data_IF_879593066252
#
_entry.id   IF_879593066252
#
_cell.length_a   1.000
_cell.length_b   1.000
_cell.length_c   1.000
_cell.angle_alpha   90.00
_cell.angle_beta   90.00
_cell.angle_gamma   90.00
#
_symmetry.space_group_name_H-M   'P 1'
#
loop_
_entity.id
_entity.type
_entity.pdbx_description
1 polymer ?
#
# COMPACT_ATOMS: atom_id res chain seq x y z
N UNK A 1 -20.58 24.60 -51.87
CA UNK A 1 -19.10 25.00 -51.60
C UNK A 1 -19.73 25.51 -50.13
N UNK A 2 -19.62 24.50 -48.94
CA UNK A 2 -20.08 24.84 -47.77
C UNK A 2 -19.62 24.88 -46.53
N UNK A 3 -19.11 26.22 -46.34
CA UNK A 3 -18.65 26.59 -44.93
C UNK A 3 -18.72 25.65 -43.48
N UNK A 4 -17.95 25.41 -42.99
CA UNK A 4 -18.66 24.88 -41.52
C UNK A 4 -17.82 26.05 -40.88
N UNK A 5 -19.02 26.49 -40.01
CA UNK A 5 -18.57 27.70 -39.27
C UNK A 5 -18.24 26.48 -37.52
N UNK A 6 -17.27 26.89 -37.21
CA UNK A 6 -16.26 26.34 -35.94
C UNK A 6 -16.69 27.49 -34.88
N UNK A 7 -17.92 26.82 -33.88
CA UNK A 7 -18.51 27.89 -32.65
C UNK A 7 -17.68 27.13 -32.03
N UNK A 8 -17.03 28.68 -31.22
CA UNK A 8 -16.07 28.36 -29.75
C UNK A 8 -16.56 28.99 -29.00
N UNK A 9 -17.05 27.84 -27.95
CA UNK A 9 -18.26 28.54 -27.15
C UNK A 9 -17.28 28.51 -25.84
N UNK A 10 -16.68 29.59 -25.56
CA UNK A 10 -15.84 30.04 -24.50
C UNK A 10 -17.12 30.51 -23.51
N UNK A 11 -17.17 29.08 -22.80
CA UNK A 11 -17.88 28.80 -21.24
C UNK A 11 -17.39 29.95 -20.41
N UNK A 12 -17.41 31.04 -20.08
CA UNK A 12 -16.96 32.49 -19.34
C UNK A 12 -17.65 31.18 -17.72
N UNK A 13 -16.57 31.07 -16.74
CA UNK A 13 -17.14 30.54 -15.71
C UNK A 13 -17.38 32.20 -14.64
N UNK A 14 -18.38 32.11 -14.68
CA UNK A 14 -19.03 32.83 -13.14
C UNK A 14 -18.21 31.90 -12.08
N UNK A 15 -17.67 32.38 -11.11
CA UNK A 15 -17.19 31.90 -10.01
C UNK A 15 -18.36 31.24 -9.20
N UNK A 16 -19.03 30.27 -9.34
CA UNK A 16 -19.82 29.88 -8.52
C UNK A 16 -19.57 28.84 -7.33
N UNK A 17 -20.24 29.46 -5.98
CA UNK A 17 -19.76 28.48 -5.19
C UNK A 17 -19.61 26.79 -5.22
N UNK A 18 -18.36 26.46 -5.57
CA UNK A 18 -18.33 24.93 -5.91
C UNK A 18 -18.72 24.31 -5.20
N UNK A 19 -19.79 24.01 -5.07
CA UNK A 19 -20.37 22.96 -4.03
C UNK A 19 -19.41 21.34 -3.78
N UNK A 20 -18.74 21.09 -2.80
CA UNK A 20 -18.28 19.69 -2.60
C UNK A 20 -19.53 18.69 -3.08
N UNK A 21 -18.55 17.36 -3.83
CA UNK A 21 -18.96 16.48 -4.50
C UNK A 21 -20.19 15.69 -3.00
N UNK A 22 -21.50 15.44 -3.81
CA UNK A 22 -22.48 14.76 -2.54
C UNK A 22 -23.34 14.38 -3.40
N UNK A 23 -24.81 13.62 -2.89
CA UNK A 23 -26.21 12.98 -3.08
C UNK A 23 -26.48 12.79 -2.24
N UNK A 24 -27.28 13.88 -1.77
CA UNK A 24 -28.27 13.98 -0.85
C UNK A 24 -30.00 12.79 -1.16
N UNK A 25 -29.63 12.23 -1.89
CA UNK A 25 -31.27 11.68 -2.50
C UNK A 25 -30.32 10.15 -1.94
N UNK A 26 -29.01 9.98 -2.52
CA UNK A 26 -28.79 8.36 -2.02
C UNK A 26 -28.25 8.69 -0.13
N UNK A 27 -27.93 9.70 -0.04
CA UNK A 27 -28.06 9.64 1.40
C UNK A 27 -29.38 9.25 2.50
N UNK A 28 -30.70 9.87 2.05
CA UNK A 28 -31.73 10.00 2.03
C UNK A 28 -32.32 8.30 2.23
N UNK A 29 -32.21 7.32 0.85
CA UNK A 29 -32.28 6.24 0.45
C UNK A 29 -31.25 5.42 1.49
N UNK A 30 -30.42 5.60 1.74
CA UNK A 30 -29.36 4.82 2.91
C UNK A 30 -30.16 4.65 4.46
N UNK A 31 -30.16 5.78 4.24
CA UNK A 31 -31.15 5.71 5.62
C UNK A 31 -32.83 5.44 6.22
N UNK A 32 -33.26 5.68 5.08
CA UNK A 32 -34.68 4.94 4.72
C UNK A 32 -34.59 3.68 4.96
N UNK A 33 -33.60 3.00 4.13
CA UNK A 33 -33.54 1.38 3.92
C UNK A 33 -32.92 0.70 5.31
N UNK A 34 -32.41 1.15 6.11
CA UNK A 34 -32.08 0.88 7.28
C UNK A 34 -33.35 0.83 8.30
N UNK A 35 -34.08 2.13 8.27
CA UNK A 35 -35.60 1.75 9.18
C UNK A 35 -36.29 0.95 9.11
N UNK A 36 -36.69 0.80 7.51
CA UNK A 36 -36.69 -0.19 6.62
C UNK A 36 -36.76 -1.56 6.94
N UNK A 37 -35.49 -1.95 7.31
CA UNK A 37 -34.76 -3.32 7.03
C UNK A 37 -33.45 -3.14 8.70
N UNK A 38 -33.23 -3.54 9.46
CA UNK A 38 -32.27 -3.60 10.22
C UNK A 38 -31.08 -4.23 9.56
N UNK A 39 -31.48 -5.27 8.24
CA UNK A 39 -30.42 -6.39 8.35
C UNK A 39 -29.32 -5.33 6.74
N UNK A 40 -30.07 -4.67 6.82
CA UNK A 40 -29.58 -3.85 5.38
C UNK A 40 -28.13 -2.97 6.11
N UNK A 41 -28.32 -2.77 7.82
CA UNK A 41 -27.47 -2.25 7.96
C UNK A 41 -25.59 -2.85 8.35
N UNK A 42 -26.04 -4.10 8.65
CA UNK A 42 -24.89 -5.06 8.67
C UNK A 42 -24.01 -5.01 7.27
N UNK A 43 -24.77 -5.22 6.32
CA UNK A 43 -24.09 -5.04 5.03
C UNK A 43 -23.72 -3.74 4.85
N UNK A 44 -24.26 -2.72 5.40
CA UNK A 44 -23.04 -1.51 4.67
C UNK A 44 -22.50 -0.87 5.76
N UNK A 45 -22.44 -1.39 6.85
CA UNK A 45 -21.35 -1.38 8.24
C UNK A 45 -20.51 -1.91 7.62
N UNK A 46 -20.38 -3.48 7.32
CA UNK A 46 -19.49 -4.35 7.00
C UNK A 46 -19.01 -4.95 5.64
N UNK A 47 -19.94 -4.78 4.22
CA UNK A 47 -19.47 -4.94 3.34
C UNK A 47 -19.42 -3.73 2.46
N UNK A 48 -19.77 -2.60 2.76
CA UNK A 48 -19.57 -1.43 2.43
C UNK A 48 -18.40 -0.27 3.05
N UNK A 49 -18.65 -0.39 4.46
CA UNK A 49 -17.75 0.20 5.20
C UNK A 49 -17.89 1.53 5.25
N UNK A 50 -19.20 1.85 5.08
CA UNK A 50 -19.99 3.21 5.44
C UNK A 50 -19.82 3.81 6.34
N UNK A 51 -19.31 4.97 7.04
CA UNK A 51 -19.02 5.49 8.61
C UNK A 51 -20.54 6.63 8.35
N UNK A 52 -20.71 7.59 9.58
CA UNK A 52 -20.91 8.47 9.93
C UNK A 52 -20.76 9.89 9.12
N UNK A 53 -18.98 9.57 8.96
CA UNK A 53 -18.77 11.07 8.41
C UNK A 53 -18.65 11.01 6.97
N UNK A 54 -18.95 10.04 6.13
CA UNK A 54 -18.99 9.83 5.02
C UNK A 54 -20.83 10.28 4.16
N UNK A 55 -21.44 11.03 5.02
CA UNK A 55 -22.46 11.73 4.53
C UNK A 55 -22.02 13.45 4.52
N UNK A 56 -22.45 13.78 3.76
CA UNK A 56 -22.18 15.64 3.17
C UNK A 56 -23.26 16.37 4.23
N UNK A 57 -24.86 16.08 4.34
CA UNK A 57 -25.32 16.59 5.61
C UNK A 57 -25.34 16.35 7.17
N UNK A 58 -24.38 17.07 7.96
CA UNK A 58 -24.40 16.18 9.31
C UNK A 58 -25.48 15.64 9.99
N UNK A 59 -26.74 16.24 9.83
CA UNK A 59 -28.23 15.62 10.54
C UNK A 59 -28.09 13.97 9.59
N UNK A 60 -27.49 13.55 8.91
CA UNK A 60 -27.61 12.37 8.52
C UNK A 60 -26.30 12.03 9.12
N UNK A 61 -25.23 12.41 9.12
CA UNK A 61 -23.75 11.25 10.03
C UNK A 61 -24.73 10.98 11.16
N UNK A 62 -25.97 12.15 11.66
CA UNK A 62 -25.61 12.05 13.10
C UNK A 62 -26.99 10.76 13.24
N UNK A 63 -28.02 10.76 12.30
CA UNK A 63 -28.65 9.82 12.17
C UNK A 63 -28.22 8.70 12.14
N UNK A 64 -27.55 8.11 11.12
CA UNK A 64 -26.49 6.93 11.01
C UNK A 64 -25.75 6.78 12.68
N UNK A 65 -25.06 7.66 13.35
CA UNK A 65 -24.58 7.19 14.04
C UNK A 65 -25.23 7.01 15.13
N UNK A 66 -26.42 7.06 15.44
CA UNK A 66 -27.30 6.42 16.26
C UNK A 66 -27.99 5.21 16.17
N UNK A 67 -28.14 4.97 14.74
CA UNK A 67 -28.09 3.53 14.08
C UNK A 67 -27.29 2.96 14.62
N UNK A 68 -25.85 3.44 14.64
CA UNK A 68 -24.60 2.02 14.92
C UNK A 68 -24.81 1.64 16.13
N UNK A 69 -24.78 2.88 16.79
CA UNK A 69 -25.02 2.89 18.69
C UNK A 69 -26.29 1.66 18.85
N UNK A 70 -27.29 1.59 18.30
CA UNK A 70 -28.30 1.09 18.44
C UNK A 70 -28.24 -0.49 18.13
N UNK A 71 -27.14 -0.51 16.96
CA UNK A 71 -26.58 -1.79 16.40
C UNK A 71 -25.64 -2.62 16.83
N UNK A 72 -24.51 -1.47 17.79
CA UNK A 72 -24.06 -2.10 18.59
C UNK A 72 -24.22 -2.71 19.72
N UNK A 73 -25.45 -2.25 20.50
CA UNK A 73 -25.99 -3.02 21.23
C UNK A 73 -26.98 -4.01 21.27
N UNK A 74 -27.00 -4.44 20.31
CA UNK A 74 -28.08 -5.11 19.48
C UNK A 74 -29.57 -4.85 19.86
N UNK A 75 -29.84 -3.54 20.08
CA UNK A 75 -31.33 -2.67 19.95
C UNK A 75 -31.82 -3.34 18.90
N UNK A 76 -33.42 -3.28 18.29
CA UNK A 76 -33.99 -3.11 17.12
C UNK A 76 -33.65 -1.69 16.60
N UNK A 77 -33.29 -1.32 15.48
CA UNK A 77 -33.19 0.02 13.99
C UNK A 77 -34.28 0.26 13.52
N UNK A 78 -35.18 1.29 14.30
CA UNK A 78 -36.53 1.60 14.16
C UNK A 78 -36.64 3.30 14.17
N UNK A 79 -37.59 3.60 13.14
CA UNK A 79 -37.84 4.81 13.77
C UNK A 79 -38.34 5.26 15.09
N UNK A 80 -39.02 4.93 15.90
CA UNK A 80 -38.68 4.76 17.06
C UNK A 80 -37.79 4.57 18.14
N UNK A 81 -37.25 3.74 18.16
CA UNK A 81 -35.98 3.64 18.90
C UNK A 81 -34.91 4.52 18.18
N UNK A 82 -34.31 4.83 16.85
CA UNK A 82 -33.55 5.97 16.78
C UNK A 82 -34.11 7.10 16.92
N UNK A 83 -35.08 7.65 16.90
CA UNK A 83 -35.98 8.94 17.86
C UNK A 83 -35.47 9.00 19.09
N UNK A 84 -35.85 7.85 19.56
CA UNK A 84 -35.55 7.54 21.47
C UNK A 84 -33.67 7.98 21.70
N UNK A 85 -33.41 7.57 20.93
CA UNK A 85 -31.78 7.34 20.65
C UNK A 85 -31.09 8.85 20.76
N UNK A 86 -31.82 9.40 19.91
CA UNK A 86 -30.96 11.29 19.35
C UNK A 86 -31.80 11.96 20.02
N UNK A 87 -33.02 11.23 21.22
CA UNK A 87 -33.50 12.38 22.32
C UNK A 87 -32.57 12.26 23.39
N UNK A 88 -31.78 10.54 24.01
CA UNK A 88 -31.26 10.58 25.11
C UNK A 88 -29.46 11.21 24.45
N UNK A 89 -29.16 10.98 23.19
CA UNK A 89 -27.91 12.12 22.86
C UNK A 89 -28.07 13.74 22.82
N UNK A 90 -29.67 14.25 22.92
CA UNK A 90 -29.54 15.33 23.08
C UNK A 90 -29.23 16.47 21.61
N UNK A 91 -29.46 15.54 20.44
CA UNK A 91 -29.14 15.88 19.33
C UNK A 91 -30.52 15.92 18.32
N UNK A 92 -31.80 15.15 18.96
CA UNK A 92 -32.96 15.22 18.06
C UNK A 92 -33.28 16.46 17.67
N UNK A 93 -33.22 18.03 18.47
CA UNK A 93 -33.64 19.14 17.66
C UNK A 93 -32.63 19.62 16.96
N UNK A 94 -31.41 19.09 16.89
CA UNK A 94 -30.47 19.55 15.87
C UNK A 94 -30.89 19.15 14.80
N UNK A 95 -31.35 18.02 14.44
CA UNK A 95 -31.80 17.45 13.24
C UNK A 95 -32.71 17.89 12.66
N UNK A 96 -33.68 18.53 12.96
CA UNK A 96 -34.95 18.92 12.95
C UNK A 96 -36.34 18.08 13.59
N UNK A 97 -36.18 17.47 14.35
CA UNK A 97 -36.92 16.42 15.11
C UNK A 97 -37.53 14.97 14.83
N UNK A 98 -38.27 14.22 15.07
CA UNK A 98 -38.84 12.84 14.99
C UNK A 98 -39.25 13.05 13.52
N UNK A 99 -40.11 14.45 13.02
CA UNK A 99 -40.45 14.50 11.85
C UNK A 99 -39.34 14.13 10.75
N UNK A 100 -38.23 14.75 11.08
CA UNK A 100 -37.36 14.01 9.84
C UNK A 100 -37.30 12.81 9.64
N UNK A 101 -36.57 12.11 10.83
CA UNK A 101 -36.43 10.58 10.80
C UNK A 101 -37.35 10.02 10.27
N UNK A 102 -38.55 10.14 10.37
CA UNK A 102 -39.96 9.72 9.72
C UNK A 102 -40.08 9.67 8.12
N UNK A 103 -39.75 11.06 7.85
CA UNK A 103 -39.79 11.45 6.54
C UNK A 103 -38.59 10.71 5.71
N UNK A 104 -37.63 9.90 6.42
CA UNK A 104 -36.58 9.20 5.50
C UNK A 104 -37.14 7.79 5.23
N UNK A 105 -38.19 7.03 5.99
CA UNK A 105 -38.66 5.75 5.49
C UNK A 105 -39.50 6.35 3.97
N UNK A 106 -40.11 7.30 4.00
CA UNK A 106 -41.25 7.51 2.39
C UNK A 106 -39.78 8.08 1.34
N UNK A 107 -38.89 8.02 0.96
CA UNK A 107 -38.13 8.70 0.15
C UNK A 107 -37.34 7.43 -0.59
N UNK A 108 -37.29 6.27 -0.13
CA UNK A 108 -36.78 5.01 -0.31
C UNK A 108 -37.47 4.93 -1.34
N UNK A 109 -36.70 4.65 -2.79
CA UNK A 109 -37.27 4.30 -3.73
C UNK A 109 -37.05 2.63 -4.14
N UNK A 110 -36.34 1.52 -3.32
CA UNK A 110 -36.20 0.80 -3.64
C UNK A 110 -35.01 -0.01 -1.93
N UNK A 111 -35.85 -0.73 -1.12
CA UNK A 111 -34.97 -0.87 -0.10
C UNK A 111 -33.68 -1.95 -0.21
N UNK A 112 -34.24 -3.10 -1.26
CA UNK A 112 -33.45 -3.96 -1.77
C UNK A 112 -31.69 -2.98 -2.52
N UNK A 113 -32.01 -2.05 -2.99
CA UNK A 113 -30.67 -1.40 -3.77
C UNK A 113 -29.99 -0.56 -2.72
N UNK A 114 -29.94 -0.46 -1.20
CA UNK A 114 -29.07 -0.25 -0.33
C UNK A 114 -27.52 -0.24 -0.07
N UNK A 115 -27.31 -1.40 -0.67
CA UNK A 115 -25.53 -1.48 -1.01
C UNK A 115 -24.86 0.18 -2.18
N UNK A 116 -26.36 0.24 -3.00
CA UNK A 116 -25.64 0.37 -4.39
C UNK A 116 -25.43 1.91 -3.72
N UNK A 117 -26.29 3.00 -3.27
CA UNK A 117 -26.68 3.94 -2.71
C UNK A 117 -25.60 4.53 -1.58
N UNK A 118 -25.56 3.47 -0.83
CA UNK A 118 -23.86 3.56 0.28
C UNK A 118 -22.79 3.74 -0.96
N UNK A 119 -22.27 3.05 -1.71
CA UNK A 119 -21.20 2.64 -2.94
C UNK A 119 -21.16 4.55 -2.90
N UNK A 120 -22.55 5.14 -3.48
CA UNK A 120 -22.23 6.38 -4.12
C UNK A 120 -22.14 7.21 -3.08
N UNK A 121 -22.42 6.82 -1.85
CA UNK A 121 -22.07 8.27 -0.71
C UNK A 121 -20.52 8.25 -0.51
N UNK A 122 -20.37 6.72 -0.41
CA UNK A 122 -18.80 6.41 0.00
C UNK A 122 -17.92 7.05 -1.49
N UNK A 123 -18.19 6.83 -2.65
CA UNK A 123 -17.45 7.72 -3.58
C UNK A 123 -17.54 9.09 -3.43
N UNK A 124 -18.64 9.66 -2.85
CA UNK A 124 -18.85 11.03 -2.66
C UNK A 124 -17.72 11.27 -1.70
N UNK A 125 -17.71 10.49 -0.39
CA UNK A 125 -17.14 11.15 0.70
C UNK A 125 -15.32 11.01 0.35
N UNK A 126 -14.98 10.36 -0.49
CA UNK A 126 -13.42 10.14 -0.94
C UNK A 126 -13.38 11.01 -1.76
N UNK A 127 -13.73 11.92 -2.41
CA UNK A 127 -13.71 12.56 -3.08
C UNK A 127 -14.12 14.03 -2.75
N UNK A 128 -14.90 14.58 -1.60
CA UNK A 128 -14.56 15.35 -0.48
C UNK A 128 -13.20 15.40 0.40
N UNK A 129 -12.61 14.03 0.65
CA UNK A 129 -11.63 13.66 1.52
C UNK A 129 -10.41 13.68 0.65
N UNK A 130 -10.60 13.92 -0.32
CA UNK A 130 -9.17 13.94 -1.29
C UNK A 130 -9.45 15.65 -1.82
N UNK A 131 -10.79 16.37 -1.75
CA UNK A 131 -10.65 17.81 -1.44
C UNK A 131 -9.96 18.54 -0.43
N UNK A 132 -10.08 17.65 0.45
CA UNK A 132 -9.95 18.69 1.83
C UNK A 132 -8.42 18.20 1.86
N UNK A 133 -7.77 16.97 1.30
CA UNK A 133 -6.30 17.17 1.99
C UNK A 133 -6.02 17.56 0.66
N UNK A 134 -5.97 17.88 -0.58
CA UNK A 134 -5.59 18.94 -1.80
C UNK A 134 -5.62 20.57 -1.32
N UNK A 135 -6.84 20.53 -0.03
CA UNK A 135 -6.65 22.41 0.12
C UNK A 135 -5.48 22.12 1.93
N UNK A 136 -5.65 21.37 2.15
CA UNK A 136 -4.56 21.31 3.52
C UNK A 136 -3.14 21.33 2.99
N UNK A 137 -2.61 20.66 1.87
CA UNK A 137 -1.80 21.17 1.15
C UNK A 137 -1.32 22.22 0.24
N UNK A 138 -2.66 22.46 -0.04
CA UNK A 138 -2.36 24.15 -0.64
C UNK A 138 -1.54 24.90 0.49
N UNK A 139 -2.57 25.05 1.23
CA UNK A 139 -2.63 25.96 2.55
C UNK A 139 -1.08 25.99 3.42
N UNK A 140 -0.82 24.79 3.64
CA UNK A 140 0.72 24.55 3.85
C UNK A 140 2.07 25.22 2.58
N UNK A 141 1.94 24.92 1.87
CA UNK A 141 2.41 25.30 1.14
C UNK A 141 2.31 26.86 0.71
N UNK A 142 1.40 27.79 0.61
CA UNK A 142 1.17 28.84 0.31
C UNK A 142 1.47 29.61 1.84
N UNK A 143 1.54 29.32 2.95
CA UNK A 143 1.59 29.93 4.23
C UNK A 143 3.44 29.54 4.96
N UNK A 144 3.62 28.26 3.73
CA UNK A 144 5.63 28.52 3.74
C UNK A 144 5.72 27.72 5.29
N UNK A 145 5.06 26.87 6.23
CA UNK A 145 5.25 26.07 7.20
C UNK A 145 5.99 25.17 7.21
N UNK A 146 6.57 24.53 6.34
CA UNK A 146 7.78 24.09 6.77
C UNK A 146 8.96 23.95 5.28
N UNK A 147 10.02 23.61 5.48
CA UNK A 147 10.66 23.72 4.37
C UNK A 147 10.20 22.79 3.16
N UNK A 148 10.74 23.04 2.29
CA UNK A 148 9.77 22.67 0.73
C UNK A 148 10.15 20.81 0.71
N UNK A 149 10.83 20.13 1.09
CA UNK A 149 11.50 18.65 1.20
C UNK A 149 9.92 17.93 1.97
N UNK A 150 9.91 18.87 3.15
CA UNK A 150 9.07 18.68 4.45
C UNK A 150 7.84 18.63 4.00
N UNK A 151 7.56 19.46 3.07
CA UNK A 151 5.84 19.66 2.71
C UNK A 151 5.69 18.74 1.50
N UNK A 152 6.60 18.42 0.69
CA UNK A 152 6.70 17.05 -0.22
C UNK A 152 6.15 16.04 0.61
N UNK A 153 6.91 15.75 1.35
CA UNK A 153 6.81 14.70 2.29
C UNK A 153 5.13 14.00 2.83
N UNK A 154 5.09 15.74 3.71
CA UNK A 154 3.54 15.58 4.32
C UNK A 154 2.36 15.48 3.13
N UNK A 155 2.60 16.37 1.88
CA UNK A 155 1.52 16.02 1.00
C UNK A 155 1.17 14.31 0.53
N UNK A 156 2.70 13.50 0.22
CA UNK A 156 2.66 12.35 0.27
C UNK A 156 1.65 11.11 1.48
N UNK A 157 2.35 11.53 2.57
CA UNK A 157 1.54 11.00 3.23
C UNK A 157 0.17 11.68 3.64
N UNK A 158 -0.11 12.48 3.37
CA UNK A 158 -1.98 12.75 3.21
C UNK A 158 -2.58 12.23 2.38
N UNK A 159 -2.17 12.06 0.89
CA UNK A 159 -2.57 11.26 -0.23
C UNK A 159 -2.73 9.64 0.21
N UNK A 160 -1.39 9.23 0.31
CA UNK A 160 -1.67 7.75 1.28
C UNK A 160 -2.37 7.54 2.05
N UNK A 161 -2.99 8.61 2.91
CA UNK A 161 -4.10 8.07 3.51
C UNK A 161 -5.50 7.95 3.42
N UNK A 162 -5.74 8.74 2.60
CA UNK A 162 -6.69 9.42 1.71
C UNK A 162 -7.29 7.27 0.52
N UNK A 163 -6.39 7.11 0.15
CA UNK A 163 -6.15 5.94 -0.32
C UNK A 163 -6.17 4.69 0.29
N UNK A 164 -5.57 4.63 1.54
CA UNK A 164 -5.68 3.92 2.74
C UNK A 164 -7.38 3.62 3.23
N UNK A 165 -7.87 4.32 3.03
CA UNK A 165 -8.98 4.67 4.16
C UNK A 165 -10.08 3.77 3.56
N UNK A 166 -9.60 3.67 1.30
CA UNK A 166 -10.94 2.04 1.25
C UNK A 166 -10.42 1.60 0.48
N UNK A 167 -9.38 1.22 1.49
CA UNK A 167 -9.28 -0.49 0.89
C UNK A 167 -9.67 -1.31 3.03
N UNK A 168 -10.44 -1.27 3.09
CA UNK A 168 -11.03 -2.57 4.08
C UNK A 168 -10.91 -3.50 3.54
N UNK A 169 -9.97 -4.99 3.86
CA UNK A 169 -9.71 -5.51 3.49
C UNK A 169 -11.08 -6.54 4.45
N UNK A 170 -11.91 -6.77 3.39
CA UNK A 170 -13.15 -8.01 4.56
C UNK A 170 -12.44 -9.08 4.95
N UNK A 171 -13.17 -9.87 5.55
CA UNK A 171 -12.96 -11.26 6.03
C UNK A 171 -13.26 -12.20 4.51
N UNK A 172 -12.20 -12.65 4.04
CA UNK A 172 -12.70 -13.68 3.11
C UNK A 172 -13.18 -15.30 3.97
N UNK A 173 -14.42 -15.76 3.18
CA UNK A 173 -14.62 -17.10 3.62
C UNK A 173 -13.36 -18.15 3.35
N UNK A 174 -13.45 -19.05 4.06
CA UNK A 174 -11.64 -20.26 4.17
C UNK A 174 -12.58 -20.85 2.74
N UNK A 175 -12.99 -20.98 2.62
CA UNK A 175 -13.78 -22.16 1.01
C UNK A 175 -13.23 -21.40 -0.16
N UNK A 176 -13.32 -19.90 0.17
CA UNK A 176 -13.65 -19.32 -1.20
C UNK A 176 -11.24 -19.07 -1.33
N UNK A 177 -10.18 -19.17 -0.02
CA UNK A 177 -9.08 -19.42 -0.17
C UNK A 177 -8.70 -20.81 -0.05
N UNK A 178 -9.02 -21.61 0.04
CA UNK A 178 -9.22 -23.09 -0.12
C UNK A 178 -9.08 -23.31 -1.57
N UNK A 179 -10.17 -22.94 -2.45
CA UNK A 179 -10.19 -23.10 -3.35
C UNK A 179 -9.12 -22.30 -4.52
N UNK A 180 -8.69 -21.23 -3.70
CA UNK A 180 -7.46 -21.01 -4.80
C UNK A 180 -6.26 -21.66 -4.23
N UNK A 181 -5.92 -21.83 -3.33
CA UNK A 181 -4.94 -22.40 -3.08
C UNK A 181 -4.71 -23.94 -3.61
N UNK A 182 -5.58 -24.48 -3.44
CA UNK A 182 -5.85 -26.00 -4.13
C UNK A 182 -5.75 -26.31 -5.41
N UNK A 183 -6.17 -25.01 -6.39
CA UNK A 183 -5.54 -25.02 -7.68
C UNK A 183 -4.62 -24.50 -7.92
N UNK A 184 -3.85 -24.05 -7.26
CA UNK A 184 -2.44 -23.69 -7.06
C UNK A 184 -1.40 -24.59 -7.06
N UNK A 185 -1.89 -25.44 -5.81
CA UNK A 185 -0.94 -26.73 -5.03
C UNK A 185 -1.41 -27.81 -6.43
N UNK A 186 -2.63 -27.92 -7.25
CA UNK A 186 -2.32 -29.11 -8.38
C UNK A 186 -1.91 -28.12 -9.08
N UNK A 187 -1.43 -27.20 -9.49
CA UNK A 187 -0.53 -26.62 -11.05
C UNK A 187 0.60 -26.79 -10.19
N UNK A 188 1.29 -26.77 -9.00
CA UNK A 188 2.98 -27.08 -9.25
C UNK A 188 3.03 -28.32 -9.24
N UNK A 189 2.10 -29.32 -8.83
CA UNK A 189 1.97 -30.77 -9.00
C UNK A 189 2.19 -31.24 -10.43
N UNK A 190 1.58 -30.52 -10.88
CA UNK A 190 1.92 -30.79 -12.44
C UNK A 190 2.99 -30.48 -13.20
N UNK A 191 3.58 -29.27 -12.55
CA UNK A 191 4.41 -28.34 -13.26
C UNK A 191 5.93 -29.47 -12.62
N UNK A 192 5.70 -30.35 -11.71
CA UNK A 192 7.48 -30.49 -10.92
C UNK A 192 7.97 -29.78 -9.91
N UNK A 193 7.58 -28.72 -10.15
CA UNK A 193 8.82 -27.20 -9.25
C UNK A 193 8.42 -27.43 -8.04
N UNK A 194 9.20 -27.59 -7.04
CA UNK A 194 9.31 -27.40 -5.57
C UNK A 194 9.53 -26.14 -4.90
N UNK A 195 9.51 -25.48 -6.23
CA UNK A 195 9.88 -24.01 -5.73
C UNK A 195 8.64 -22.99 -6.24
N UNK A 196 8.04 -22.66 -4.82
CA UNK A 196 6.80 -22.15 -4.78
C UNK A 196 7.14 -20.50 -4.78
N UNK A 197 8.13 -20.36 -4.33
CA UNK A 197 8.47 -18.70 -4.01
C UNK A 197 9.60 -17.90 -4.96
N UNK A 198 10.25 -17.10 -4.54
CA UNK A 198 11.55 -16.60 -5.67
C UNK A 198 12.47 -17.38 -4.73
N UNK A 199 13.24 -17.85 -5.82
CA UNK A 199 14.67 -18.90 -5.65
C UNK A 199 15.44 -17.77 -5.26
N UNK A 200 16.70 -18.27 -4.15
CA UNK A 200 17.73 -17.95 -3.67
C UNK A 200 18.80 -17.84 -4.69
N UNK A 201 18.60 -19.30 -5.14
CA UNK A 201 19.84 -19.66 -6.00
C UNK A 201 20.95 -20.52 -5.01
N UNK A 202 20.50 -20.60 -3.82
CA UNK A 202 20.62 -21.70 -3.00
C UNK A 202 20.26 -23.06 -2.87
N UNK A 203 20.67 -24.08 -3.38
CA UNK A 203 19.76 -25.33 -3.49
C UNK A 203 19.33 -25.74 -1.86
N UNK A 204 20.05 -25.85 -0.74
CA UNK A 204 19.73 -26.37 0.02
C UNK A 204 18.98 -25.37 0.50
N UNK A 205 19.06 -24.50 0.84
CA UNK A 205 18.20 -22.93 1.49
C UNK A 205 16.94 -23.26 0.48
N UNK A 206 16.96 -23.01 -0.84
CA UNK A 206 15.97 -23.05 -1.49
C UNK A 206 15.17 -24.58 -1.15
N UNK A 207 15.22 -25.47 -1.04
CA UNK A 207 14.77 -26.96 -0.34
C UNK A 207 13.84 -26.55 0.83
N UNK A 208 15.01 -26.06 1.80
CA UNK A 208 14.20 -25.92 3.29
C UNK A 208 13.13 -24.65 3.24
N UNK A 209 12.95 -23.49 2.08
CA UNK A 209 12.10 -22.33 2.34
C UNK A 209 11.44 -22.68 1.16
N UNK A 210 11.24 -23.78 0.27
CA UNK A 210 10.30 -23.71 -1.32
C UNK A 210 10.73 -22.06 -1.93
N UNK A 211 11.69 -21.52 -1.90
CA UNK A 211 11.69 -20.06 -2.31
C UNK A 211 11.37 -19.09 -1.14
N UNK A 212 11.54 -18.02 -1.53
CA UNK A 212 11.32 -16.56 -0.84
C UNK A 212 9.71 -16.37 -0.95
N UNK A 213 8.55 -16.29 -0.28
CA UNK A 213 7.29 -16.78 -0.43
C UNK A 213 6.52 -14.92 -0.52
N UNK A 214 5.55 -14.86 -1.28
CA UNK A 214 5.06 -13.65 -1.10
C UNK A 214 4.47 -12.93 -0.40
N UNK A 215 4.55 -11.62 0.03
CA UNK A 215 4.04 -11.18 1.41
C UNK A 215 5.53 -10.67 2.50
N UNK A 216 5.94 -12.18 2.49
CA UNK A 216 7.11 -12.21 3.54
C UNK A 216 8.26 -11.45 3.52
N UNK A 217 8.00 -11.00 4.94
CA UNK A 217 9.77 -10.19 5.30
C UNK A 217 10.92 -11.17 5.90
N UNK A 218 12.05 -11.18 5.27
CA UNK A 218 13.11 -12.04 5.91
C UNK A 218 14.29 -11.24 6.24
N UNK A 219 14.45 -11.63 7.19
CA UNK A 219 15.82 -10.93 7.58
C UNK A 219 16.91 -11.61 7.96
N UNK A 220 18.02 -10.97 7.22
CA UNK A 220 19.40 -11.71 7.07
C UNK A 220 20.31 -10.82 8.00
N UNK A 221 20.63 -11.56 9.60
CA UNK A 221 21.56 -10.60 10.59
C UNK A 221 22.75 -11.50 10.48
N UNK A 222 23.69 -11.05 10.87
CA UNK A 222 25.31 -11.95 11.15
C UNK A 222 26.36 -10.41 11.93
N UNK A 223 27.12 -11.24 12.31
CA UNK A 223 28.32 -10.19 12.81
C UNK A 223 29.01 -9.44 11.51
N UNK A 224 29.13 -8.17 11.96
CA UNK A 224 30.20 -7.83 11.09
C UNK A 224 31.46 -8.93 10.42
N UNK A 225 31.60 -8.36 9.23
CA UNK A 225 32.77 -9.20 8.45
C UNK A 225 32.45 -10.79 8.02
N UNK A 226 31.61 -11.10 8.37
CA UNK A 226 30.86 -12.49 8.02
C UNK A 226 30.13 -12.62 6.96
N UNK A 227 30.12 -11.56 5.36
CA UNK A 227 29.75 -11.78 4.17
C UNK A 227 28.32 -11.47 4.03
N UNK A 228 27.64 -11.06 5.17
CA UNK A 228 26.06 -10.43 4.70
C UNK A 228 25.84 -9.75 3.25
N UNK A 229 26.92 -8.69 2.84
CA UNK A 229 26.20 -8.17 1.74
C UNK A 229 26.71 -8.97 0.91
N UNK A 230 27.76 -10.03 0.78
CA UNK A 230 27.72 -11.22 -0.42
C UNK A 230 26.86 -11.62 -0.46
N UNK A 231 26.30 -12.41 0.53
CA UNK A 231 24.97 -13.03 0.59
C UNK A 231 24.10 -12.55 -0.14
N UNK A 232 23.54 -11.71 0.07
CA UNK A 232 22.41 -10.80 0.02
C UNK A 232 22.67 -10.37 -2.08
N UNK A 233 23.73 -9.81 -2.19
CA UNK A 233 24.28 -9.60 -3.29
C UNK A 233 23.47 -10.92 -4.52
N UNK A 234 24.10 -12.18 -3.96
CA UNK A 234 24.37 -13.49 -4.86
C UNK A 234 22.88 -13.68 -4.46
N UNK A 235 22.01 -13.50 -3.78
CA UNK A 235 20.82 -13.64 -3.76
C UNK A 235 20.06 -12.90 -4.76
N UNK A 236 20.24 -11.28 -4.99
CA UNK A 236 19.91 -10.95 -6.13
C UNK A 236 20.50 -11.14 -7.31
N UNK A 237 21.70 -11.79 -7.55
CA UNK A 237 22.05 -12.04 -8.80
C UNK A 237 21.65 -13.27 -9.68
N UNK A 238 21.64 -14.26 -8.18
CA UNK A 238 21.09 -15.54 -8.64
C UNK A 238 19.54 -15.04 -9.48
N UNK A 239 18.32 -14.80 -8.46
CA UNK A 239 17.24 -14.47 -8.58
C UNK A 239 16.91 -13.53 -9.80
N UNK A 240 17.82 -12.32 -10.52
CA UNK A 240 17.15 -11.68 -11.74
C UNK A 240 18.23 -12.41 -12.67
N UNK A 241 19.45 -12.73 -12.46
CA UNK A 241 20.48 -13.38 -13.83
C UNK A 241 19.37 -14.78 -13.98
N UNK A 242 20.06 -15.85 -13.17
CA UNK A 242 19.59 -17.38 -13.15
C UNK A 242 17.88 -17.88 -13.51
N UNK A 243 17.02 -16.68 -12.80
CA UNK A 243 15.67 -16.91 -12.59
C UNK A 243 14.69 -16.04 -13.67
N UNK A 244 15.88 -15.02 -14.27
CA UNK A 244 14.76 -14.01 -14.25
C UNK A 244 13.43 -13.16 -13.81
N UNK A 245 14.21 -13.44 -12.39
CA UNK A 245 12.80 -12.27 -11.41
C UNK A 245 13.08 -11.08 -11.37
N UNK A 246 12.38 -9.62 -11.72
CA UNK A 246 12.64 -8.21 -11.01
C UNK A 246 12.82 -8.15 -10.03
N UNK A 247 14.37 -7.82 -9.57
CA UNK A 247 14.85 -7.36 -8.32
C UNK A 247 14.83 -6.15 -8.22
N UNK A 248 14.59 -5.32 -6.93
CA UNK A 248 14.85 -3.79 -6.74
C UNK A 248 15.64 -4.29 -5.57
N UNK A 249 17.02 -3.58 -5.60
CA UNK A 249 18.46 -3.44 -4.41
C UNK A 249 18.38 -2.13 -3.89
N UNK A 250 18.02 -2.17 -2.73
CA UNK A 250 18.09 -0.48 -2.26
C UNK A 250 19.41 -0.73 -0.83
N UNK A 251 20.28 -0.36 -1.61
CA UNK A 251 21.87 -0.06 -1.23
C UNK A 251 21.89 0.94 -0.25
N UNK A 252 21.91 1.07 0.69
CA UNK A 252 22.31 2.46 1.75
C UNK A 252 23.66 2.49 2.59
N UNK A 253 24.66 1.31 1.88
CA UNK A 253 25.76 1.01 2.27
C UNK A 253 27.03 1.35 1.47
N UNK A 254 26.49 0.83 0.21
CA UNK A 254 27.51 0.74 -0.92
C UNK A 254 27.17 1.38 -2.23
N UNK A 255 27.87 2.15 -2.60
CA UNK A 255 27.69 3.06 -4.26
C UNK A 255 26.94 1.61 -5.52
N UNK A 256 26.53 2.29 -6.69
CA UNK A 256 26.08 1.14 -7.53
C UNK A 256 27.16 0.84 -8.18
N UNK A 257 28.53 1.79 -7.95
CA UNK A 257 29.55 1.29 -8.99
C UNK A 257 30.44 0.12 -8.31
N UNK A 258 29.95 0.13 -6.80
CA UNK A 258 30.82 -1.19 -6.04
C UNK A 258 30.29 -2.05 -6.30
N UNK A 259 28.69 -2.13 -6.14
CA UNK A 259 27.95 -3.17 -6.23
C UNK A 259 27.99 -3.83 -7.76
N UNK A 260 28.18 -3.00 -8.89
CA UNK A 260 28.19 -3.45 -10.41
C UNK A 260 29.62 -4.05 -10.68
N UNK A 261 30.39 -3.20 -9.74
CA UNK A 261 32.01 -4.60 -9.74
C UNK A 261 31.79 -6.01 -9.48
N UNK A 262 30.74 -6.09 -8.06
CA UNK A 262 31.02 -6.87 -7.34
C UNK A 262 29.89 -8.05 -8.19
N UNK A 263 28.99 -8.00 -8.67
CA UNK A 263 28.11 -8.26 -9.85
C UNK A 263 29.04 -9.08 -10.93
N UNK A 264 29.72 -8.12 -11.65
CA UNK A 264 30.94 -8.47 -12.25
C UNK A 264 31.94 -9.57 -12.17
N UNK A 265 32.18 -9.42 -11.02
CA UNK A 265 33.05 -10.26 -10.45
C UNK A 265 33.17 -11.46 -10.30
N UNK A 266 31.54 -11.57 -9.50
CA UNK A 266 30.52 -13.22 -9.03
C UNK A 266 30.69 -13.55 -10.52
N UNK A 267 29.94 -13.38 -11.75
CA UNK A 267 29.63 -13.72 -12.84
C UNK A 267 30.86 -13.89 -13.65
N UNK A 268 31.91 -13.06 -13.90
CA UNK A 268 32.93 -13.72 -14.00
C UNK A 268 34.05 -14.62 -13.78
N UNK A 269 33.48 -14.52 -12.33
CA UNK A 269 34.31 -15.49 -11.45
C UNK A 269 35.93 -15.02 -11.60
N UNK A 270 35.69 -14.26 -11.45
CA UNK A 270 37.53 -13.25 -11.13
C UNK A 270 37.10 -12.35 -9.77
N UNK A 271 38.28 -12.60 -8.93
CA UNK A 271 38.80 -12.10 -7.49
C UNK A 271 38.45 -10.45 -8.02
N UNK A 272 37.48 -9.87 -6.77
CA UNK A 272 37.07 -8.69 -6.94
C UNK A 272 38.03 -7.49 -6.70
N UNK A 273 39.00 -7.88 -5.86
CA UNK A 273 40.30 -7.02 -5.87
C UNK A 273 41.14 -7.07 -7.08
N UNK A 274 41.33 -7.78 -8.06
CA UNK A 274 42.11 -7.85 -9.50
C UNK A 274 41.16 -6.89 -10.02
N UNK A 275 39.54 -6.76 -10.32
CA UNK A 275 38.91 -5.62 -10.84
C UNK A 275 39.23 -4.45 -10.55
N UNK A 276 39.08 -4.17 -9.08
CA UNK A 276 39.48 -3.21 -8.20
C UNK A 276 40.44 -2.28 -8.54
N UNK A 277 41.67 -3.45 -8.45
CA UNK A 277 42.96 -2.70 -8.74
C UNK A 277 43.31 -2.67 -10.22
N UNK A 278 42.37 -3.09 -11.32
CA UNK A 278 42.75 -2.98 -12.33
C UNK A 278 43.58 -3.83 -13.38
N UNK A 279 44.04 -4.94 -12.18
CA UNK A 279 45.03 -5.94 -12.66
C UNK A 279 44.44 -7.42 -13.38
N UNK A 280 43.30 -6.91 -14.33
CA UNK A 280 42.93 -8.25 -14.83
C UNK A 280 44.14 -8.74 -16.00
N UNK A 281 43.93 -9.72 -16.34
CA UNK A 281 44.89 -10.27 -17.46
C UNK A 281 44.32 -10.27 -18.57
N UNK A 282 44.66 -9.83 -19.35
CA UNK A 282 44.25 -9.92 -21.03
C UNK A 282 42.90 -10.62 -21.58
N UNK A 283 43.10 -11.96 -20.96
CA UNK A 283 42.93 -13.58 -21.79
C UNK A 283 41.75 -13.60 -20.75
N UNK A 284 40.95 -12.69 -19.48
CA UNK A 284 39.99 -12.61 -18.92
C UNK A 284 39.03 -11.89 -18.89
N UNK A 285 39.35 -10.94 -19.97
CA UNK A 285 38.32 -9.61 -20.63
C UNK A 285 37.06 -10.22 -21.24
N UNK A 286 37.51 -11.53 -22.49
CA UNK A 286 36.08 -12.05 -22.65
C UNK A 286 34.94 -12.04 -21.80
N UNK A 287 35.87 -12.64 -20.68
CA UNK A 287 34.45 -13.27 -19.27
C UNK A 287 33.57 -12.18 -19.10
N UNK A 288 34.71 -10.83 -18.91
CA UNK A 288 34.17 -9.61 -18.14
C UNK A 288 33.45 -9.20 -18.99
N UNK A 289 33.40 -8.90 -20.53
CA UNK A 289 32.13 -8.60 -21.55
C UNK A 289 30.95 -9.83 -21.42
N UNK A 290 31.18 -10.99 -21.79
CA UNK A 290 30.32 -11.89 -21.30
C UNK A 290 29.43 -11.95 -20.08
N UNK A 291 30.00 -11.85 -18.96
CA UNK A 291 29.17 -11.45 -17.32
C UNK A 291 28.74 -9.73 -17.57
N UNK A 292 28.82 -9.05 -18.13
CA UNK A 292 28.55 -8.04 -17.90
C UNK A 292 27.30 -7.59 -18.81
N UNK A 293 27.12 -8.31 -20.41
CA UNK A 293 25.87 -8.59 -21.21
C UNK A 293 24.61 -8.68 -20.43
N UNK A 294 25.51 -10.25 -19.85
CA UNK A 294 24.30 -11.28 -18.97
C UNK A 294 23.37 -10.15 -17.64
N UNK A 295 24.24 -9.16 -17.31
CA UNK A 295 23.93 -8.43 -16.05
C UNK A 295 23.13 -7.34 -16.78
N UNK A 296 23.51 -6.88 -18.01
CA UNK A 296 22.46 -5.90 -18.47
C UNK A 296 21.41 -6.10 -19.11
N UNK A 297 21.41 -7.24 -19.84
CA UNK A 297 19.64 -8.06 -19.81
C UNK A 297 19.04 -8.61 -18.63
N UNK A 298 19.75 -8.57 -17.29
CA UNK A 298 19.53 -9.15 -16.01
C UNK A 298 18.08 -8.20 -15.77
N UNK A 299 16.58 -8.45 -15.46
CA UNK A 299 15.80 -7.37 -14.85
C UNK A 299 16.40 -7.26 -12.99
N UNK A 300 17.49 -6.54 -13.46
CA UNK A 300 18.04 -6.16 -11.74
C UNK A 300 18.32 -4.62 -11.57
N UNK A 301 17.38 -3.86 -10.25
CA UNK A 301 17.71 -2.38 -10.32
C UNK A 301 18.34 -1.85 -9.19
N UNK A 302 19.21 -1.15 -9.06
CA UNK A 302 19.73 -0.58 -7.93
C UNK A 302 19.89 1.00 -7.69
N UNK A 303 19.35 1.16 -5.96
CA UNK A 303 19.20 2.56 -5.51
C UNK A 303 20.42 2.62 -4.55
N UNK A 304 21.15 3.61 -4.50
CA UNK A 304 22.38 3.79 -3.76
C UNK A 304 22.40 5.04 -2.98
N UNK A 305 20.56 6.02 -2.77
CA UNK A 305 20.67 6.30 -2.24
C UNK A 305 20.68 6.38 -0.72
N UNK A 306 21.30 7.36 -0.39
CA UNK A 306 21.63 6.98 1.45
C UNK A 306 21.49 7.69 2.39
N UNK A 307 19.90 8.29 1.87
CA UNK A 307 19.33 9.01 2.93
C UNK A 307 17.82 8.85 2.86
N UNK A 308 17.46 7.20 2.76
CA UNK A 308 16.31 6.81 2.31
C UNK A 308 15.41 6.58 3.61
N UNK A 309 13.94 7.30 3.50
CA UNK A 309 12.65 6.55 4.57
C UNK A 309 12.12 5.46 4.19
N UNK A 310 10.90 5.09 5.16
CA UNK A 310 10.28 4.12 4.64
C UNK A 310 9.47 4.49 3.20
N UNK A 311 8.67 5.65 3.13
CA UNK A 311 7.66 6.32 2.79
C UNK A 311 8.56 6.25 1.02
N UNK A 312 9.61 6.80 0.69
CA UNK A 312 10.56 6.77 -0.36
C UNK A 312 10.81 5.57 -0.58
N UNK A 313 11.14 4.43 -0.04
CA UNK A 313 11.27 2.88 -0.36
C UNK A 313 10.22 2.56 -1.20
N UNK A 314 8.72 2.64 -0.24
CA UNK A 314 7.53 2.84 -0.83
C UNK A 314 7.26 3.06 -1.95
N UNK A 315 7.24 4.12 -2.21
CA UNK A 315 6.77 5.05 -3.55
C UNK A 315 7.84 4.53 -4.83
N UNK A 316 9.38 4.16 -4.55
CA UNK A 316 9.92 3.52 -5.53
C UNK A 316 9.91 2.30 -5.98
N UNK A 317 9.55 1.71 -4.84
CA UNK A 317 9.05 -0.10 -4.84
C UNK A 317 7.44 -0.20 -5.80
N UNK A 318 6.96 0.52 -4.94
CA UNK A 318 5.75 0.66 -6.42
C UNK A 318 5.49 1.05 -7.31
N UNK A 319 6.61 2.07 -8.04
CA UNK A 319 6.82 2.61 -9.28
C UNK A 319 7.43 1.38 -10.06
N UNK A 320 8.55 1.28 -9.25
CA UNK A 320 9.33 -0.27 -10.37
C UNK A 320 8.28 -1.39 -10.17
N UNK A 321 7.98 -1.57 -9.36
CA UNK A 321 6.37 -3.19 -9.39
C UNK A 321 5.21 -2.86 -10.77
N UNK A 322 5.04 -1.37 -10.99
CA UNK A 322 4.30 -1.19 -11.92
C UNK A 322 4.99 -0.90 -13.02
N UNK A 323 6.18 -1.21 -13.38
CA UNK A 323 6.81 -1.01 -14.67
C UNK A 323 6.87 -2.19 -15.09
N UNK A 324 7.45 -3.18 -14.48
CA UNK A 324 7.85 -4.57 -14.85
C UNK A 324 6.86 -5.07 -14.82
N UNK A 325 6.54 -5.86 -15.88
CA UNK A 325 5.60 -6.99 -16.89
C UNK A 325 5.86 -8.62 -15.29
N UNK A 326 4.53 -8.43 -15.27
CA UNK A 326 4.44 -9.13 -13.73
C UNK A 326 4.69 -8.99 -12.47
N UNK A 327 5.25 -7.60 -11.83
CA UNK A 327 5.43 -7.15 -11.63
C UNK A 327 6.98 -7.59 -10.68
N UNK A 328 7.20 -7.17 -9.42
CA UNK A 328 8.40 -7.07 -8.77
C UNK A 328 8.73 -8.51 -8.21
N UNK A 329 9.68 -9.72 -8.32
CA UNK A 329 9.90 -10.60 -7.79
C UNK A 329 10.97 -10.84 -6.40
N UNK A 330 10.88 -9.75 -6.00
CA UNK A 330 12.08 -9.38 -5.07
C UNK A 330 12.31 -7.77 -4.62
N UNK A 331 12.42 -7.61 -3.31
CA UNK A 331 12.95 -6.32 -2.76
C UNK A 331 13.90 -7.24 -1.86
N UNK A 332 14.99 -5.72 -1.80
CA UNK A 332 16.16 -5.89 -1.08
C UNK A 332 16.81 -4.81 -0.18
N UNK A 333 16.78 -4.53 1.11
CA UNK A 333 17.42 -3.64 1.53
C UNK A 333 18.45 -3.90 2.17
N UNK A 334 19.51 -3.24 2.14
CA UNK A 334 21.11 -3.20 2.52
C UNK A 334 21.80 -2.04 3.22
N UNK A 335 21.52 -1.34 4.39
CA UNK A 335 21.09 -2.33 5.95
C UNK A 335 19.47 -1.67 6.25
N UNK A 336 18.79 -1.99 7.01
CA UNK A 336 17.68 -1.44 8.22
C UNK A 336 18.08 -0.30 8.79
N UNK A 337 19.55 -0.67 9.59
CA UNK A 337 19.45 0.73 10.38
C UNK A 337 20.01 1.84 9.70
N UNK A 338 20.67 1.89 8.85
CA UNK A 338 21.23 3.56 7.60
C UNK A 338 19.80 3.85 7.00
N UNK A 339 18.55 3.27 7.37
CA UNK A 339 17.54 3.69 7.05
C UNK A 339 17.09 5.58 7.48
N UNK A 340 17.23 6.22 7.35
CA UNK A 340 16.10 7.67 7.95
C UNK A 340 14.92 7.00 8.76
N UNK A 341 14.49 7.53 10.08
CA UNK A 341 13.75 7.33 11.26
C UNK A 341 13.58 8.21 11.33
N UNK A 342 11.94 8.98 11.92
CA UNK A 342 11.60 9.54 12.12
C UNK A 342 12.13 10.08 13.61
N UNK A 343 12.14 11.22 13.83
CA UNK A 343 12.89 11.64 15.33
C UNK A 343 12.47 11.79 16.00
N UNK A 344 10.94 11.29 16.26
CA UNK A 344 9.93 10.88 17.24
C UNK A 344 10.37 9.89 18.37
N UNK A 345 11.19 9.07 17.89
CA UNK A 345 11.64 7.69 18.90
C UNK A 345 12.27 7.95 19.70
N UNK A 346 11.69 7.56 21.06
CA UNK A 346 12.95 7.94 22.23
C UNK A 346 14.12 6.97 21.96
N UNK A 347 13.89 5.53 21.40
CA UNK A 347 14.79 4.38 21.13
C UNK A 347 15.01 3.93 20.28
N UNK A 348 16.05 3.11 19.64
CA UNK A 348 16.76 2.81 18.31
C UNK A 348 15.92 1.92 18.24
N UNK A 349 15.74 0.70 19.33
CA UNK A 349 14.95 -0.34 19.56
C UNK A 349 13.20 -0.23 18.67
N UNK A 350 12.50 1.14 19.07
CA UNK A 350 11.34 1.24 18.34
C UNK A 350 11.28 1.70 17.11
N UNK A 351 12.08 2.94 16.62
CA UNK A 351 12.24 2.97 15.47
C UNK A 351 12.53 1.65 14.18
N UNK A 352 13.30 0.39 14.61
CA UNK A 352 13.81 -0.49 13.90
C UNK A 352 12.88 -1.70 14.01
N UNK A 353 11.99 -1.60 15.13
CA UNK A 353 10.46 -1.84 15.23
C UNK A 353 9.66 -2.02 14.03
N UNK A 354 9.38 -0.84 13.90
CA UNK A 354 8.59 0.31 12.76
C UNK A 354 9.20 0.23 11.43
N UNK A 355 10.04 0.36 11.47
CA UNK A 355 10.74 -0.13 10.02
C UNK A 355 10.37 -1.78 9.62
N UNK A 356 10.75 -2.53 10.48
CA UNK A 356 10.47 -3.91 9.88
C UNK A 356 8.72 -3.98 9.98
N UNK A 357 7.82 -2.95 10.49
CA UNK A 357 6.53 -3.64 10.38
C UNK A 357 6.15 -2.79 9.36
N UNK A 358 6.58 -1.64 8.29
CA UNK A 358 6.33 -0.65 7.38
C UNK A 358 6.97 -1.55 6.26
N UNK A 359 7.99 -2.41 6.07
CA UNK A 359 8.76 -3.33 5.64
C UNK A 359 7.69 -4.75 4.89
N UNK A 360 7.11 -5.09 5.81
CA UNK A 360 5.98 -6.18 6.06
C UNK A 360 4.65 -5.57 5.42
N UNK A 361 4.74 -4.70 5.67
CA UNK A 361 3.22 -4.14 5.24
C UNK A 361 3.21 -3.89 3.76
N UNK A 362 4.38 -3.19 3.24
CA UNK A 362 4.89 -3.21 1.99
C UNK A 362 4.94 -4.67 1.19
N UNK A 363 5.31 -5.55 1.45
CA UNK A 363 5.67 -6.83 1.02
C UNK A 363 4.48 -7.71 0.91
N UNK A 364 3.61 -7.26 1.96
CA UNK A 364 2.04 -7.94 1.44
C UNK A 364 1.26 -6.98 0.41
N UNK A 365 1.70 -5.97 0.46
CA UNK A 365 0.80 -4.77 0.00
C UNK A 365 1.24 -4.98 -1.80
N UNK A 366 2.31 -5.34 -2.17
CA UNK A 366 2.99 -5.58 -3.36
C UNK A 366 2.88 -7.33 -3.94
N UNK A 367 2.72 -8.49 -2.59
CA UNK A 367 2.84 -9.45 -2.60
C UNK A 367 4.23 -10.14 -2.88
N UNK A 368 5.16 -9.50 -2.60
CA UNK A 368 6.69 -9.77 -3.10
C UNK A 368 7.26 -9.88 -2.19
N UNK A 369 8.28 -11.10 -1.39
CA UNK A 369 9.30 -11.22 -0.69
C UNK A 369 9.96 -9.74 -0.40
N UNK A 370 10.47 -9.04 0.57
CA UNK A 370 11.16 -8.58 1.46
C UNK A 370 12.70 -8.69 1.63
N UNK A 371 13.77 -8.87 1.79
CA UNK A 371 14.95 -9.14 2.47
C UNK A 371 15.11 -7.94 3.05
N UNK A 372 15.98 -7.87 4.37
CA UNK A 372 16.05 -6.89 5.30
C UNK A 372 17.55 -7.68 5.91
N UNK A 373 18.51 -6.71 5.67
CA UNK A 373 19.86 -6.66 6.73
C UNK A 373 19.71 -6.02 7.79
N UNK A 374 20.48 -7.09 8.39
CA UNK A 374 20.46 -5.80 10.09
C UNK A 374 21.74 -6.67 10.92
N UNK A 375 22.28 -5.45 11.38
CA UNK A 375 23.41 -6.22 12.18
C UNK A 375 23.74 -6.65 13.31
N UNK A 376 23.71 -7.39 13.91
CA UNK A 376 23.63 -8.37 15.05
C UNK A 376 24.80 -7.21 16.44
N UNK A 377 24.72 -6.72 16.60
CA UNK A 377 25.78 -5.71 17.45
C UNK A 377 24.40 -5.04 18.15
N UNK A 378 23.38 -4.94 17.89
CA UNK A 378 21.94 -4.56 18.69
C UNK A 378 21.14 -6.03 18.48
N UNK A 379 20.62 -6.25 19.96
CA UNK A 379 19.51 -7.07 19.99
C UNK A 379 18.50 -6.73 19.43
N UNK A 380 18.02 -7.02 18.34
CA UNK A 380 16.77 -6.71 17.57
C UNK A 380 15.77 -7.96 18.15
N UNK A 381 15.12 -7.57 18.91
CA UNK A 381 13.82 -7.86 18.86
C UNK A 381 13.00 -8.08 17.97
N UNK A 382 13.19 -9.10 17.02
CA UNK A 382 11.88 -9.36 16.29
C UNK A 382 10.34 -9.97 17.17
N UNK A 383 9.30 -9.48 17.19
CA UNK A 383 8.30 -10.51 17.43
C UNK A 383 7.78 -11.10 16.25
N UNK A 384 7.85 -12.33 16.28
CA UNK A 384 7.12 -13.10 15.34
C UNK A 384 5.78 -13.27 15.58
#
# INVERSE_FOLDING_TARGET
MSAVSTANGAASAAAGVITPPHNLDAEQSVLGAILLSDRSLYALVIEEGLRAEDFYRERHGTIYEAMLLLYNESEPVDVLTVTDRLRQMGKLEKIGGAATVDELTGVVPAAGHARRYAQIVRENALLRRLLKSTYEIQESVLGHHAAPRELVEQAEKAMLEVGRDDRQQDFRAIEEVLHEELDKLHRLSIEGTSLTGTPSGFADLDEITGGFQAGNLIIIAARPAMGKSALVCNIAENAAVEHGRPVALFSLEMAEAELAQRFVASQARIKGEELRKGRVAEKRWPKILSASQRLAAAPLWVDDSSDVGMLEIRAKARRLHSQCEGGLGLIIIDYLQLMRTDSRYDSRVTAIGELSRGLKILARELGVPVIGRASCRERVWIPV
#
